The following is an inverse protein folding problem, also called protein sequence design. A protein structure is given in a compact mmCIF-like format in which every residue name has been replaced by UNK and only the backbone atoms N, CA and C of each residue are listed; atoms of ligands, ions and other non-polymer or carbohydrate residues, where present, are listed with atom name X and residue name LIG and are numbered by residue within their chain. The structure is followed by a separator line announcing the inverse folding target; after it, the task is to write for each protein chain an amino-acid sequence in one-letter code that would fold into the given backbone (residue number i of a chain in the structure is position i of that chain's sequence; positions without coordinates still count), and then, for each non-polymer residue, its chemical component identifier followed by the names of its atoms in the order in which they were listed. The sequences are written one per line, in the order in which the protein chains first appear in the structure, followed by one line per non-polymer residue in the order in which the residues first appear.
data_IF_345991959652
#
_entry.id   IF_345991959652
#
_cell.length_a   1.000
_cell.length_b   1.000
_cell.length_c   1.000
_cell.angle_alpha   90.00
_cell.angle_beta   90.00
_cell.angle_gamma   90.00
#
_symmetry.space_group_name_H-M   'P 1'
#
loop_
_entity.id
_entity.type
_entity.pdbx_description
1 polymer ?
#
# COMPACT_ATOMS: atom_id res chain seq x y z
N UNK A 1 32.17 8.49 1.31
CA UNK A 1 30.09 8.78 1.23
C UNK A 1 30.04 8.01 2.35
N UNK A 2 30.15 8.57 3.59
CA UNK A 2 29.70 8.50 5.40
C UNK A 2 28.17 9.08 5.20
N UNK A 3 27.36 7.73 4.91
CA UNK A 3 25.68 8.33 5.42
C UNK A 3 25.91 9.24 6.63
N UNK A 4 25.45 9.81 7.25
CA UNK A 4 24.89 10.60 8.02
C UNK A 4 23.68 9.87 8.96
N UNK A 5 24.27 8.37 9.39
CA UNK A 5 23.13 7.69 9.92
C UNK A 5 22.76 8.38 11.24
N UNK A 6 22.19 8.39 11.62
CA UNK A 6 21.82 8.78 12.94
C UNK A 6 21.92 7.39 13.95
N UNK A 7 22.97 6.95 14.33
CA UNK A 7 23.80 6.09 15.10
C UNK A 7 23.27 6.41 16.46
N UNK A 8 23.18 4.96 17.04
CA UNK A 8 22.35 4.83 18.35
C UNK A 8 23.52 5.49 19.59
N UNK A 9 24.42 6.43 19.05
CA UNK A 9 25.20 7.33 19.70
C UNK A 9 24.90 9.00 20.15
N UNK A 10 23.50 9.35 19.16
CA UNK A 10 22.91 10.65 19.00
C UNK A 10 22.15 11.07 20.73
N UNK A 11 22.32 12.31 20.54
CA UNK A 11 21.96 12.59 22.08
C UNK A 11 20.52 12.78 22.36
N UNK A 12 19.83 13.10 20.84
CA UNK A 12 18.69 12.96 20.28
C UNK A 12 17.45 11.87 21.34
N UNK A 13 18.16 10.52 20.99
CA UNK A 13 17.96 9.21 21.25
C UNK A 13 18.13 8.89 22.65
N UNK A 14 19.72 9.49 22.74
CA UNK A 14 19.91 9.41 24.62
C UNK A 14 18.40 10.01 25.19
N UNK A 15 18.10 10.85 24.80
CA UNK A 15 16.80 12.02 25.32
C UNK A 15 15.73 10.88 25.76
N UNK A 16 15.59 10.69 23.84
CA UNK A 16 14.04 9.84 23.78
C UNK A 16 13.75 8.28 24.61
N UNK A 17 15.44 8.36 24.79
CA UNK A 17 15.14 6.99 25.43
C UNK A 17 14.96 7.15 27.63
N UNK A 18 15.52 7.90 27.79
CA UNK A 18 15.99 8.43 29.25
C UNK A 18 14.27 8.91 29.69
N UNK A 19 13.76 10.23 28.54
CA UNK A 19 12.24 10.36 28.69
C UNK A 19 11.20 9.07 28.84
N UNK A 20 11.48 8.14 27.94
CA UNK A 20 10.72 7.36 27.52
C UNK A 20 10.76 6.20 29.02
N UNK A 21 12.12 5.90 29.75
CA UNK A 21 12.36 4.96 31.02
C UNK A 21 11.61 6.32 32.15
N UNK A 22 11.78 7.33 32.29
CA UNK A 22 11.46 8.24 33.34
C UNK A 22 10.36 8.26 33.21
N UNK A 23 8.88 8.27 32.32
CA UNK A 23 7.86 8.53 32.39
C UNK A 23 7.01 7.34 32.19
N UNK A 24 7.65 5.88 31.96
CA UNK A 24 7.60 4.11 32.10
C UNK A 24 6.29 4.30 30.67
N UNK A 25 6.85 4.79 29.57
CA UNK A 25 6.23 4.85 28.52
C UNK A 25 6.35 3.05 27.62
N UNK A 26 5.45 3.17 27.09
CA UNK A 26 5.14 2.01 25.84
C UNK A 26 6.07 2.40 24.75
N UNK A 27 5.82 3.57 24.76
CA UNK A 27 6.62 3.99 23.34
C UNK A 27 6.38 5.79 23.23
N UNK A 28 7.64 6.45 22.75
CA UNK A 28 7.62 7.68 22.17
C UNK A 28 8.21 8.06 21.24
N UNK A 29 7.87 8.92 20.29
CA UNK A 29 7.84 8.79 18.92
C UNK A 29 7.78 10.91 18.64
N UNK A 30 9.18 10.99 18.16
CA UNK A 30 9.48 12.40 17.64
C UNK A 30 9.05 12.45 15.91
N UNK A 31 7.95 13.02 16.11
CA UNK A 31 7.92 13.56 14.58
C UNK A 31 8.66 15.15 13.88
N UNK A 32 8.85 15.61 13.66
CA UNK A 32 10.21 16.71 12.93
C UNK A 32 9.75 16.98 11.06
N UNK A 33 9.10 18.07 11.52
CA UNK A 33 9.40 18.39 9.45
C UNK A 33 10.15 19.69 9.33
N UNK A 34 10.98 19.75 8.60
CA UNK A 34 11.88 20.98 8.18
C UNK A 34 11.52 21.52 6.72
N UNK A 35 11.10 22.78 6.39
CA UNK A 35 10.61 23.42 4.77
C UNK A 35 11.65 23.79 4.46
N UNK A 36 11.52 23.64 2.71
CA UNK A 36 11.85 24.49 2.33
C UNK A 36 12.27 25.70 2.58
N UNK A 37 13.43 26.27 2.80
CA UNK A 37 13.77 27.77 3.18
C UNK A 37 14.47 27.66 4.82
N UNK A 38 13.79 26.77 5.58
CA UNK A 38 14.32 26.26 6.80
C UNK A 38 14.01 26.78 7.81
N UNK A 39 12.82 27.65 7.30
CA UNK A 39 11.91 28.42 8.23
C UNK A 39 10.84 27.72 8.95
N UNK A 40 10.24 27.19 8.74
CA UNK A 40 9.44 26.07 9.69
C UNK A 40 10.01 24.83 10.28
N UNK A 41 10.10 24.83 11.58
CA UNK A 41 10.34 23.69 11.91
C UNK A 41 8.97 23.30 13.16
N UNK A 42 8.00 22.49 12.63
CA UNK A 42 7.41 21.63 13.37
C UNK A 42 7.97 20.36 14.12
N UNK A 43 7.56 20.72 15.28
CA UNK A 43 8.32 18.64 16.39
C UNK A 43 7.19 18.79 17.28
N UNK A 44 6.51 17.10 17.26
CA UNK A 44 5.50 16.86 17.71
C UNK A 44 6.22 15.62 18.24
N UNK A 45 5.80 15.40 19.86
CA UNK A 45 6.27 14.26 21.19
C UNK A 45 4.81 13.63 20.97
N UNK A 46 4.82 12.27 20.75
CA UNK A 46 3.78 11.12 20.61
C UNK A 46 4.41 10.10 21.86
N UNK A 47 3.58 10.24 22.82
CA UNK A 47 3.60 9.29 23.96
C UNK A 47 2.79 8.16 24.34
N UNK A 48 3.40 7.30 24.33
CA UNK A 48 2.32 6.18 24.62
C UNK A 48 2.32 5.35 25.57
N UNK A 49 1.36 5.34 26.75
CA UNK A 49 1.53 4.75 28.10
C UNK A 49 1.10 2.68 27.59
N UNK A 50 1.75 1.86 28.58
CA UNK A 50 1.54 0.98 28.63
C UNK A 50 -0.07 0.27 27.87
N UNK A 51 -1.04 0.93 28.55
CA UNK A 51 -2.40 0.65 28.27
C UNK A 51 -2.79 1.11 26.75
N UNK A 52 -1.66 1.38 25.79
CA UNK A 52 -2.34 1.89 24.68
C UNK A 52 -3.00 3.81 24.79
N UNK A 53 -2.97 4.34 25.49
CA UNK A 53 -3.14 5.89 25.78
C UNK A 53 -2.35 6.72 25.17
N UNK A 54 -2.36 7.81 24.15
CA UNK A 54 -1.85 8.64 23.45
C UNK A 54 -1.70 10.34 24.31
N UNK A 55 -0.37 10.83 24.55
CA UNK A 55 -0.33 12.04 24.85
C UNK A 55 0.12 13.01 24.07
N UNK A 56 0.09 14.04 23.95
CA UNK A 56 1.24 14.59 22.83
C UNK A 56 1.51 15.96 23.65
N UNK A 57 3.19 16.48 23.10
CA UNK A 57 4.03 17.51 23.62
C UNK A 57 4.90 17.70 22.63
N UNK A 58 5.77 18.90 23.03
CA UNK A 58 6.50 19.53 22.42
C UNK A 58 7.80 18.81 22.65
N UNK A 59 8.87 19.13 21.85
CA UNK A 59 9.93 18.88 22.39
C UNK A 59 10.83 20.21 23.54
N UNK A 60 11.81 19.74 24.13
CA UNK A 60 12.05 20.65 25.04
C UNK A 60 13.18 21.26 23.88
N UNK A 61 13.98 22.83 24.40
CA UNK A 61 14.93 23.52 23.66
C UNK A 61 15.68 22.64 23.22
N UNK A 62 16.75 22.08 24.34
CA UNK A 62 17.96 21.77 24.24
C UNK A 62 18.02 20.63 22.96
N UNK A 63 16.92 19.33 23.08
CA UNK A 63 16.97 18.56 21.92
C UNK A 63 16.66 18.73 20.57
N UNK A 64 15.33 19.95 20.91
CA UNK A 64 14.84 21.03 19.56
C UNK A 64 15.94 20.94 18.95
N UNK A 65 17.02 22.27 19.19
CA UNK A 65 18.53 22.79 18.85
C UNK A 65 18.78 21.56 17.74
N UNK A 66 18.94 20.68 18.05
CA UNK A 66 19.64 19.52 18.05
C UNK A 66 19.25 18.76 16.70
N UNK A 67 17.76 18.36 17.01
CA UNK A 67 17.04 17.89 15.99
C UNK A 67 17.02 18.71 14.83
N UNK A 68 17.11 20.15 14.98
CA UNK A 68 17.03 21.44 13.92
C UNK A 68 18.24 21.21 12.98
N UNK A 69 19.45 21.43 13.35
CA UNK A 69 20.61 21.19 13.37
C UNK A 69 20.93 19.98 12.52
N UNK A 70 20.37 19.26 12.96
CA UNK A 70 20.52 17.53 11.82
C UNK A 70 19.88 17.21 10.78
N UNK A 71 18.33 17.92 11.19
CA UNK A 71 17.46 18.02 9.48
C UNK A 71 18.17 19.04 8.77
N UNK A 72 18.78 20.18 9.19
CA UNK A 72 19.69 21.02 8.06
C UNK A 72 20.91 20.68 7.78
N UNK A 73 21.64 19.74 8.53
CA UNK A 73 22.67 19.22 7.76
C UNK A 73 22.12 18.21 6.98
N UNK A 74 21.69 17.58 7.18
CA UNK A 74 20.62 16.17 6.09
C UNK A 74 20.50 16.82 4.76
N UNK A 75 19.50 18.26 5.25
CA UNK A 75 19.04 18.92 3.96
C UNK A 75 20.29 19.41 2.74
N UNK A 76 21.19 19.75 3.88
CA UNK A 76 22.59 20.39 3.04
C UNK A 76 23.36 19.31 2.23
N UNK A 77 23.52 18.14 2.99
CA UNK A 77 24.21 17.02 2.27
C UNK A 77 23.36 16.74 1.18
N UNK A 78 22.16 17.31 0.94
CA UNK A 78 21.34 16.25 -0.15
C UNK A 78 20.64 17.72 -0.82
N UNK A 79 21.24 18.44 -1.20
CA UNK A 79 20.31 19.43 -2.27
C UNK A 79 19.55 19.24 -3.14
N UNK A 80 18.35 19.78 -3.15
CA UNK A 80 16.91 19.40 -3.69
C UNK A 80 15.87 18.31 -3.19
N UNK A 81 16.17 17.65 -2.23
CA UNK A 81 14.98 16.91 -1.78
C UNK A 81 13.83 18.00 -0.76
N UNK A 82 13.79 19.31 -1.16
CA UNK A 82 12.44 19.95 -0.91
C UNK A 82 12.46 19.91 0.06
N UNK A 83 11.19 19.40 0.96
CA UNK A 83 10.54 19.52 2.43
C UNK A 83 11.06 17.80 3.29
N UNK A 84 12.10 18.19 4.36
CA UNK A 84 12.46 16.86 4.88
C UNK A 84 11.24 16.59 5.77
N UNK A 85 11.24 15.42 6.59
CA UNK A 85 10.34 14.89 7.59
C UNK A 85 11.46 14.31 8.31
N UNK A 86 11.83 13.64 9.51
CA UNK A 86 12.36 12.88 10.66
C UNK A 86 11.26 12.07 11.48
N UNK A 87 11.07 11.18 11.86
CA UNK A 87 10.26 10.46 12.33
C UNK A 87 11.21 9.64 13.53
N UNK A 88 11.41 9.29 14.29
CA UNK A 88 12.48 8.69 15.67
C UNK A 88 11.27 7.89 16.44
N UNK A 89 11.34 6.59 16.51
CA UNK A 89 10.25 6.17 17.61
C UNK A 89 11.42 5.00 18.42
N UNK A 90 11.12 5.14 19.57
CA UNK A 90 11.61 4.42 20.59
C UNK A 90 10.53 3.35 21.60
N UNK A 91 10.85 2.81 21.15
CA UNK A 91 9.74 1.27 21.86
C UNK A 91 10.45 1.12 23.33
N UNK A 92 9.56 0.07 24.08
CA UNK A 92 10.03 -0.11 25.19
C UNK A 92 10.86 -1.17 25.15
N UNK A 93 10.91 -1.86 23.90
CA UNK A 93 11.70 -3.11 23.72
C UNK A 93 12.38 -3.27 22.47
N UNK A 94 13.43 -3.04 22.05
CA UNK A 94 14.30 -3.15 20.73
C UNK A 94 14.52 -2.14 20.40
N UNK A 95 15.01 -1.72 19.03
CA UNK A 95 16.68 -0.54 18.99
C UNK A 95 15.22 0.51 18.03
N UNK A 96 15.76 1.85 18.14
CA UNK A 96 14.87 2.81 17.84
C UNK A 96 14.90 2.82 16.45
N UNK A 97 13.92 2.79 15.97
CA UNK A 97 13.05 3.23 14.81
C UNK A 97 13.41 4.53 13.89
N UNK A 98 14.37 4.63 13.07
CA UNK A 98 14.65 5.71 12.46
C UNK A 98 14.32 6.24 10.74
N UNK A 99 13.03 6.91 10.36
CA UNK A 99 12.79 7.37 9.56
C UNK A 99 13.05 8.77 8.92
N UNK A 100 13.82 8.99 7.58
CA UNK A 100 13.59 10.11 6.94
C UNK A 100 12.18 10.07 5.70
N UNK A 101 11.96 10.97 5.76
CA UNK A 101 10.89 11.24 4.44
C UNK A 101 11.35 12.75 3.97
N UNK A 102 11.67 12.71 2.48
CA UNK A 102 12.12 13.59 1.21
C UNK A 102 11.00 13.86 0.51
N UNK A 103 10.16 15.24 0.35
CA UNK A 103 9.14 15.28 -0.57
C UNK A 103 9.67 14.66 -2.45
N UNK A 104 11.27 14.22 -2.82
CA UNK A 104 11.42 13.48 -3.79
C UNK A 104 11.05 12.23 -3.76
N UNK A 105 10.98 11.69 -2.31
CA UNK A 105 10.33 10.28 -2.27
C UNK A 105 9.23 9.98 -2.45
N UNK A 106 8.41 11.22 -1.92
CA UNK A 106 6.68 11.55 -1.55
C UNK A 106 6.16 11.80 -3.40
N UNK A 107 7.57 12.27 -3.90
CA UNK A 107 6.81 12.67 -5.77
C UNK A 107 7.16 11.37 -6.40
N UNK A 108 8.52 10.56 -6.10
CA UNK A 108 8.86 9.19 -6.74
C UNK A 108 7.07 8.39 -6.25
N UNK A 109 6.95 7.94 -5.19
CA UNK A 109 6.11 6.75 -4.70
C UNK A 109 4.53 7.61 -5.70
N UNK A 110 4.33 8.96 -5.63
CA UNK A 110 3.69 9.55 -6.08
C UNK A 110 2.92 9.13 -7.91
N UNK A 111 4.82 9.16 -8.19
CA UNK A 111 5.18 8.86 -9.81
C UNK A 111 4.86 7.58 -9.71
N UNK A 112 4.99 6.50 -9.12
CA UNK A 112 5.09 5.77 -9.37
C UNK A 112 4.06 4.98 -9.02
N UNK A 113 2.68 5.93 -8.05
CA UNK A 113 1.11 5.53 -8.41
C UNK A 113 0.73 6.18 -9.84
N UNK A 114 0.80 7.43 -10.21
CA UNK A 114 0.42 7.70 -11.72
C UNK A 114 1.12 6.67 -12.69
N UNK A 115 2.15 6.35 -12.50
CA UNK A 115 2.27 5.21 -13.54
C UNK A 115 1.61 4.12 -13.34
N UNK A 116 1.33 3.62 -12.20
CA UNK A 116 0.27 1.99 -11.71
C UNK A 116 -1.31 2.50 -12.02
N UNK A 117 -1.42 3.74 -12.63
CA UNK A 117 -2.76 3.91 -12.48
C UNK A 117 -2.72 4.23 -14.20
N UNK A 118 -1.90 5.03 -15.01
CA UNK A 118 -1.69 4.99 -16.38
C UNK A 118 -1.77 3.56 -17.25
N UNK A 119 -1.39 2.53 -16.82
CA UNK A 119 -1.72 1.96 -17.32
C UNK A 119 -2.53 0.69 -17.19
N UNK A 120 -4.02 1.04 -16.58
CA UNK A 120 -4.88 0.80 -16.43
C UNK A 120 -6.24 1.03 -17.65
N UNK A 121 -7.27 0.60 -18.29
CA UNK A 121 -7.89 0.85 -19.33
C UNK A 121 -9.30 0.81 -18.28
N UNK A 122 -9.82 2.38 -18.01
CA UNK A 122 -10.75 2.33 -17.23
C UNK A 122 -12.03 2.09 -18.52
N UNK A 123 -12.04 2.28 -19.50
CA UNK A 123 -13.36 2.02 -20.10
C UNK A 123 -14.20 0.41 -20.26
N UNK A 124 -15.30 0.28 -19.47
CA UNK A 124 -15.94 -0.44 -19.57
C UNK A 124 -16.13 -1.94 -20.48
N UNK A 125 -15.74 -2.97 -20.22
CA UNK A 125 -15.60 -3.83 -21.03
C UNK A 125 -16.38 -4.23 -22.03
N UNK A 126 -17.74 -3.96 -21.72
CA UNK A 126 -18.91 -4.03 -22.36
C UNK A 126 -19.55 -5.52 -22.60
N UNK A 127 -20.66 -5.28 -22.95
CA UNK A 127 -21.80 -6.64 -23.33
C UNK A 127 -20.93 -7.41 -23.84
N UNK A 128 -20.57 -7.36 -25.56
CA UNK A 128 -19.58 -8.37 -26.38
C UNK A 128 -18.63 -9.27 -25.55
N UNK A 129 -18.00 -8.51 -24.66
CA UNK A 129 -17.16 -9.47 -24.38
C UNK A 129 -17.45 -9.99 -23.17
N UNK A 130 -18.22 -9.56 -22.07
CA UNK A 130 -18.64 -10.27 -21.10
C UNK A 130 -19.79 -11.73 -21.83
N UNK A 131 -20.41 -11.39 -22.76
CA UNK A 131 -20.69 -13.14 -23.49
C UNK A 131 -19.87 -13.59 -23.68
N UNK A 132 -19.16 -13.58 -24.09
CA UNK A 132 -18.06 -13.98 -24.53
C UNK A 132 -17.30 -14.88 -23.61
N UNK A 133 -17.11 -14.41 -22.23
CA UNK A 133 -16.36 -14.61 -21.12
C UNK A 133 -17.53 -15.81 -20.10
N UNK A 134 -18.96 -15.41 -20.48
CA UNK A 134 -19.94 -16.06 -20.29
C UNK A 134 -19.78 -17.62 -20.99
N UNK A 135 -20.09 -17.46 -22.22
CA UNK A 135 -19.96 -18.21 -23.19
C UNK A 135 -19.02 -19.73 -22.75
N UNK A 136 -17.37 -19.06 -22.60
CA UNK A 136 -16.10 -19.83 -21.95
C UNK A 136 -16.87 -20.47 -20.95
N UNK A 137 -17.28 -19.90 -19.77
CA UNK A 137 -17.85 -20.60 -18.58
C UNK A 137 -19.07 -21.64 -18.59
N UNK A 138 -19.88 -21.39 -19.81
CA UNK A 138 -20.74 -22.37 -20.32
C UNK A 138 -20.06 -23.82 -20.80
N UNK A 139 -19.44 -23.41 -21.09
CA UNK A 139 -18.77 -25.04 -21.59
C UNK A 139 -17.46 -25.48 -21.36
N UNK A 140 -17.55 -24.86 -19.99
CA UNK A 140 -16.77 -25.61 -18.85
C UNK A 140 -15.65 -25.24 -18.60
N UNK A 141 -15.04 -24.12 -19.17
CA UNK A 141 -13.75 -23.67 -19.36
C UNK A 141 -13.61 -23.14 -18.37
N UNK A 142 -12.47 -22.99 -17.22
CA UNK A 142 -11.76 -22.42 -15.82
C UNK A 142 -11.00 -21.53 -16.44
N UNK A 143 -11.50 -20.08 -15.64
CA UNK A 143 -10.55 -18.75 -16.15
C UNK A 143 -10.14 -19.01 -14.97
N UNK A 144 -9.25 -19.08 -14.62
CA UNK A 144 -7.76 -18.43 -13.57
C UNK A 144 -6.58 -17.97 -13.59
N UNK A 145 -6.22 -16.68 -12.74
CA UNK A 145 -4.89 -16.26 -13.05
C UNK A 145 -4.35 -16.45 -11.47
N UNK A 146 -3.00 -17.36 -11.37
CA UNK A 146 -2.40 -17.56 -9.98
C UNK A 146 -2.28 -16.32 -9.58
N UNK A 147 -2.07 -16.37 -8.06
CA UNK A 147 -1.91 -15.21 -7.52
C UNK A 147 -0.57 -15.44 -6.47
N UNK A 148 -0.68 -16.72 -6.07
CA UNK A 148 0.96 -17.83 -5.51
C UNK A 148 0.81 -18.96 -5.68
N UNK A 149 1.75 -19.51 -6.47
CA UNK A 149 1.99 -20.34 -6.75
C UNK A 149 2.48 -21.76 -5.75
N UNK A 150 2.83 -21.16 -4.47
CA UNK A 150 3.29 -22.34 -3.38
C UNK A 150 1.95 -22.40 -3.02
N UNK A 151 1.25 -21.24 -2.53
CA UNK A 151 -0.26 -22.15 -1.46
C UNK A 151 -1.26 -22.05 -2.59
N UNK A 152 -0.63 -22.39 -4.02
CA UNK A 152 -1.22 -22.67 -4.96
C UNK A 152 -3.05 -22.26 -5.05
N UNK A 153 -3.11 -21.04 -4.89
CA UNK A 153 -4.36 -19.44 -4.51
C UNK A 153 -4.08 -19.43 -6.25
N UNK A 154 -5.03 -19.54 -6.90
CA UNK A 154 -6.17 -18.73 -7.90
C UNK A 154 -6.82 -17.47 -7.49
N UNK A 155 -7.00 -16.83 -8.03
CA UNK A 155 -8.34 -15.83 -8.40
C UNK A 155 -8.82 -16.52 -10.01
N UNK A 156 -10.37 -17.09 -9.84
CA UNK A 156 -11.01 -17.44 -10.65
C UNK A 156 -12.29 -16.69 -11.30
N UNK A 157 -12.74 -17.02 -12.10
CA UNK A 157 -14.33 -16.94 -12.34
C UNK A 157 -14.57 -18.50 -13.03
N UNK A 158 -15.92 -18.88 -12.49
CA UNK A 158 -16.13 -19.83 -13.33
C UNK A 158 -17.93 -20.51 -12.74
N UNK A 159 -18.34 -21.04 -13.32
CA UNK A 159 -19.66 -21.40 -13.13
C UNK A 159 -19.82 -22.72 -12.11
N UNK A 160 -20.64 -22.50 -11.27
CA UNK A 160 -21.00 -23.93 -10.41
C UNK A 160 -22.00 -24.81 -10.81
N UNK A 161 -22.07 -26.28 -10.41
CA UNK A 161 -22.84 -27.35 -11.34
C UNK A 161 -24.33 -27.23 -10.98
N UNK A 162 -24.71 -26.42 -10.26
CA UNK A 162 -26.05 -25.33 -9.66
C UNK A 162 -25.87 -24.34 -10.56
N UNK A 163 -25.35 -24.07 -11.81
CA UNK A 163 -25.53 -23.05 -13.01
C UNK A 163 -25.24 -21.96 -12.31
N UNK A 164 -24.87 -21.21 -11.27
CA UNK A 164 -24.90 -20.09 -10.60
C UNK A 164 -22.92 -19.63 -11.10
N UNK A 165 -23.02 -18.83 -11.52
CA UNK A 165 -21.82 -17.89 -11.75
C UNK A 165 -21.14 -17.34 -10.55
N UNK A 166 -19.81 -17.59 -10.62
CA UNK A 166 -18.91 -16.50 -9.68
C UNK A 166 -17.78 -16.05 -9.83
N UNK A 167 -17.21 -15.16 -9.04
CA UNK A 167 -16.00 -14.57 -8.94
C UNK A 167 -15.35 -14.81 -7.43
N UNK A 168 -13.93 -15.00 -7.61
CA UNK A 168 -13.77 -15.39 -6.16
C UNK A 168 -12.48 -15.97 -6.44
N UNK A 169 -11.82 -16.47 -5.38
CA UNK A 169 -10.53 -17.78 -5.10
C UNK A 169 -10.62 -19.10 -5.01
N UNK A 170 -9.81 -19.87 -6.03
CA UNK A 170 -9.87 -21.21 -6.09
C UNK A 170 -8.40 -21.18 -5.00
N UNK A 171 -8.50 -22.83 -4.84
CA UNK A 171 -7.36 -23.49 -4.08
C UNK A 171 -6.83 -24.69 -4.63
N UNK A 172 -5.82 -25.00 -4.95
CA UNK A 172 -4.97 -26.70 -5.70
C UNK A 172 -5.64 -27.47 -4.53
N UNK A 173 -6.59 -27.61 -3.31
CA UNK A 173 -7.11 -28.57 -2.78
C UNK A 173 -8.28 -28.54 -2.86
N UNK A 174 -8.98 -27.96 -3.74
CA UNK A 174 -10.32 -28.27 -4.36
C UNK A 174 -11.24 -27.27 -3.79
N UNK A 175 -11.20 -26.26 -2.90
CA UNK A 175 -11.81 -25.77 -2.04
C UNK A 175 -11.86 -24.16 -3.11
N UNK A 176 -13.36 -23.70 -3.32
CA UNK A 176 -13.64 -22.49 -4.14
C UNK A 176 -14.24 -21.70 -2.54
N UNK A 177 -13.65 -20.34 -2.84
CA UNK A 177 -14.35 -19.12 -1.69
C UNK A 177 -14.85 -18.51 -3.04
N UNK A 178 -16.19 -18.02 -3.13
CA UNK A 178 -16.47 -17.09 -3.89
C UNK A 178 -16.77 -15.53 -3.19
N UNK A 179 -16.24 -15.22 -3.88
CA UNK A 179 -16.51 -13.30 -3.09
C UNK A 179 -17.80 -12.97 -3.99
N UNK A 180 -17.80 -13.08 -5.17
CA UNK A 180 -19.05 -12.24 -5.74
C UNK A 180 -19.67 -14.13 -6.06
N UNK A 181 -21.42 -13.90 -6.09
CA UNK A 181 -22.10 -15.03 -6.95
C UNK A 181 -23.42 -14.72 -7.74
N UNK A 182 -23.80 -14.91 -8.50
CA UNK A 182 -24.72 -14.72 -9.62
C UNK A 182 -25.32 -15.58 -10.31
N UNK A 183 -26.85 -15.25 -9.69
CA UNK A 183 -27.92 -16.32 -9.87
C UNK A 183 -28.59 -16.50 -11.19
N UNK A 184 -28.01 -16.09 -12.30
CA UNK A 184 -28.29 -15.94 -13.75
C UNK A 184 -26.85 -15.12 -15.02
N UNK A 185 -26.75 -16.17 -15.67
CA UNK A 185 -25.91 -15.71 -16.98
C UNK A 185 -25.95 -14.00 -17.08
N UNK A 186 -27.21 -13.52 -17.30
CA UNK A 186 -27.53 -12.31 -17.96
C UNK A 186 -27.11 -11.32 -16.32
N UNK A 187 -27.12 -11.76 -15.60
CA UNK A 187 -26.49 -11.25 -13.74
C UNK A 187 -24.87 -10.87 -14.20
N UNK A 188 -24.43 -11.83 -14.54
CA UNK A 188 -23.36 -11.97 -14.24
C UNK A 188 -22.55 -11.27 -16.08
N UNK A 189 -23.03 -11.39 -17.29
CA UNK A 189 -22.59 -10.12 -17.91
C UNK A 189 -22.87 -8.65 -17.45
N UNK A 190 -23.49 -8.49 -16.97
CA UNK A 190 -24.15 -7.16 -16.62
C UNK A 190 -22.75 -6.94 -16.04
N UNK A 191 -22.95 -7.43 -15.03
CA UNK A 191 -21.97 -7.48 -13.28
C UNK A 191 -20.38 -6.85 -14.63
N UNK A 192 -20.16 -7.86 -15.35
CA UNK A 192 -18.91 -7.65 -16.07
C UNK A 192 -18.98 -6.78 -17.27
N UNK A 193 -19.69 -6.75 -17.81
CA UNK A 193 -19.80 -5.61 -19.36
C UNK A 193 -19.53 -3.98 -18.09
N UNK A 194 -19.80 -3.83 -17.17
CA UNK A 194 -19.47 -2.66 -16.16
C UNK A 194 -18.15 -2.89 -15.51
N UNK A 195 -17.16 -3.92 -15.55
CA UNK A 195 -16.44 -4.04 -15.06
C UNK A 195 -15.19 -3.14 -16.14
N UNK A 196 -14.01 -3.05 -15.85
CA UNK A 196 -12.48 -2.20 -15.98
C UNK A 196 -11.52 -3.22 -16.08
N UNK A 197 -10.20 -2.64 -16.82
CA UNK A 197 -9.26 -3.59 -16.02
C UNK A 197 -9.00 -2.79 -14.97
N UNK A 198 -9.15 -1.47 -14.94
CA UNK A 198 -8.95 -0.55 -14.04
C UNK A 198 -9.60 -1.22 -12.07
N UNK A 199 -11.27 -1.44 -12.90
CA UNK A 199 -12.02 -1.71 -11.75
C UNK A 199 -11.64 -2.89 -10.48
N UNK A 200 -11.07 -4.10 -11.48
CA UNK A 200 -11.12 -5.19 -11.21
C UNK A 200 -9.73 -5.27 -10.84
N UNK A 201 -8.20 -4.23 -10.85
CA UNK A 201 -7.08 -4.17 -10.26
C UNK A 201 -6.98 -3.84 -9.38
N UNK A 202 -8.18 -2.62 -8.66
CA UNK A 202 -8.50 -1.87 -7.58
C UNK A 202 -9.00 -2.70 -6.32
N UNK A 203 -9.84 -3.50 -6.74
CA UNK A 203 -11.08 -4.61 -6.08
C UNK A 203 -10.64 -4.81 -5.21
N UNK A 204 -9.03 -5.53 -4.84
CA UNK A 204 -8.64 -5.99 -3.38
C UNK A 204 -8.12 -5.42 -2.82
N UNK A 205 -7.33 -4.40 -3.35
CA UNK A 205 -6.47 -3.21 -2.32
C UNK A 205 -6.75 -1.87 -2.30
N UNK A 206 -7.74 -1.65 -2.71
CA UNK A 206 -8.53 -0.04 -2.88
C UNK A 206 -7.47 1.14 -2.54
N UNK A 207 -7.26 0.90 -1.51
CA UNK A 207 -5.96 1.96 -0.40
C UNK A 207 -4.36 1.59 -0.61
N UNK A 208 -4.11 0.38 -1.15
CA UNK A 208 -2.50 0.10 -1.97
C UNK A 208 -2.12 0.15 -3.16
N UNK A 209 -2.14 0.99 -4.21
CA UNK A 209 -1.93 1.37 -5.28
C UNK A 209 -0.81 0.11 -5.94
N UNK A 210 0.46 0.41 -5.06
CA UNK A 210 1.56 -1.08 -5.37
C UNK A 210 0.63 -2.36 -5.31
N UNK A 211 -0.42 -2.67 -4.81
CA UNK A 211 -1.15 -4.24 -5.36
C UNK A 211 -1.91 -4.13 -6.44
N UNK A 212 -2.24 -2.89 -6.92
CA UNK A 212 -3.00 -3.21 -8.10
C UNK A 212 -2.88 -3.66 -9.13
N UNK A 213 -3.69 -4.44 -9.64
CA UNK A 213 -3.16 -5.75 -11.14
C UNK A 213 -2.58 -6.49 -11.30
N UNK A 214 -1.87 -7.18 -9.22
CA UNK A 214 -1.22 -8.26 -9.40
C UNK A 214 -2.11 -9.00 -9.44
N UNK A 215 -2.22 -10.15 -10.54
CA UNK A 215 -3.01 -10.97 -10.79
C UNK A 215 -4.45 -10.96 -10.66
N UNK A 216 -5.06 -10.15 -11.42
CA UNK A 216 -5.68 -9.65 -12.12
C UNK A 216 -6.23 -9.90 -13.42
N UNK A 217 -7.40 -10.13 -13.90
CA UNK A 217 -8.32 -9.96 -15.01
C UNK A 217 -8.52 -9.01 -15.65
N UNK A 218 -7.76 -8.77 -16.67
CA UNK A 218 -7.80 -8.09 -17.67
C UNK A 218 -8.29 -8.19 -19.19
N UNK A 219 -8.36 -6.78 -20.14
CA UNK A 219 -8.58 -7.26 -21.56
C UNK A 219 -8.13 -7.76 -21.84
N UNK A 220 -6.40 -7.80 -21.73
CA UNK A 220 -4.99 -9.09 -22.35
C UNK A 220 -5.27 -10.60 -21.79
N UNK A 221 -5.68 -10.49 -21.05
CA UNK A 221 -6.53 -11.83 -20.31
C UNK A 221 -7.15 -12.44 -20.99
N UNK A 222 -8.56 -11.70 -21.01
CA UNK A 222 -10.00 -12.06 -21.58
C UNK A 222 -9.50 -12.18 -23.47
N UNK A 223 -8.54 -11.17 -23.61
CA UNK A 223 -8.26 -11.36 -25.35
C UNK A 223 -7.61 -12.94 -25.53
N UNK A 224 -6.89 -13.27 -24.83
CA UNK A 224 -5.90 -14.65 -25.01
C UNK A 224 -6.90 -15.59 -24.69
N UNK A 225 -7.94 -15.72 -23.78
CA UNK A 225 -9.16 -16.56 -23.45
C UNK A 225 -9.64 -17.14 -24.20
N UNK A 226 -10.57 -15.57 -24.90
CA UNK A 226 -11.30 -15.72 -25.97
C UNK A 226 -11.20 -15.64 -27.40
N UNK A 227 -9.89 -15.71 -27.60
CA UNK A 227 -9.10 -15.86 -29.07
C UNK A 227 -9.34 -14.77 -29.72
N UNK A 228 -9.33 -13.56 -29.29
CA UNK A 228 -9.11 -12.02 -30.18
C UNK A 228 -8.26 -11.18 -29.47
N UNK A 229 -7.53 -10.61 -29.94
CA UNK A 229 -6.92 -9.08 -29.99
C UNK A 229 -7.67 -8.12 -30.36
N UNK A 230 -7.92 -7.50 -28.99
CA UNK A 230 -8.38 -6.63 -28.94
C UNK A 230 -7.83 -5.25 -28.88
#
# INVERSE_FOLDING_TARGET
MTSALLTEDSDILRWLHAERGARGLARIELSASLKHEGTLHDDTLIFTAPDGALTFGSLPEAPRAQVRERMQRYHASAPGLGDIGLSIVCEAEGPPRIRWRDEARRQQDAKEQARAEAHFDARPYGRALAQRVAELLDAGADLSIVLDPREGVSRALWRSADGTYAQGLRYIQGDSQAKQTFASREAFMRWLAEQSDESLAKAEHPDDPRMWGLGTFNRTYFARKTGRRS
#
